data_IF_781091502378
#
_entry.id   IF_781091502378
#
_cell.length_a   1.000
_cell.length_b   1.000
_cell.length_c   1.000
_cell.angle_alpha   90.00
_cell.angle_beta   90.00
_cell.angle_gamma   90.00
#
_symmetry.space_group_name_H-M   'P 1'
#
loop_
_entity.id
_entity.type
_entity.pdbx_description
1 polymer ?
#
# COMPACT_ATOMS: atom_id res chain seq x y z
N UNK A 1 30.34 -8.82 -20.34
CA UNK A 1 29.49 -8.98 -19.95
C UNK A 1 28.95 -10.59 -20.13
N UNK A 2 28.86 -11.19 -18.51
CA UNK A 2 27.74 -12.04 -18.72
C UNK A 2 26.06 -12.32 -19.42
N UNK A 3 26.31 -13.52 -20.19
CA UNK A 3 24.37 -13.31 -20.76
C UNK A 3 23.74 -13.48 -19.12
N UNK A 4 23.73 -13.47 -17.72
CA UNK A 4 23.45 -13.81 -16.70
C UNK A 4 22.78 -12.06 -16.37
N UNK A 5 23.51 -11.44 -16.93
CA UNK A 5 22.85 -9.94 -16.63
C UNK A 5 21.93 -9.55 -17.10
N UNK A 6 21.59 -10.65 -18.06
CA UNK A 6 20.30 -9.74 -19.15
C UNK A 6 18.72 -10.35 -18.57
N UNK A 7 19.08 -11.20 -17.27
CA UNK A 7 18.03 -11.97 -16.56
C UNK A 7 17.38 -11.54 -15.51
N UNK A 8 16.53 -11.56 -15.54
CA UNK A 8 15.19 -11.48 -13.64
C UNK A 8 15.74 -12.33 -13.23
N UNK A 9 15.53 -12.05 -11.79
CA UNK A 9 16.37 -13.40 -10.77
C UNK A 9 15.34 -14.05 -10.95
N UNK A 10 15.77 -15.34 -10.82
CA UNK A 10 14.89 -16.98 -10.89
C UNK A 10 14.67 -16.95 -9.26
N UNK A 11 15.26 -17.01 -8.72
CA UNK A 11 15.46 -17.47 -7.06
C UNK A 11 15.51 -16.04 -6.08
N UNK A 12 14.61 -16.00 -5.20
CA UNK A 12 14.74 -15.33 -3.81
C UNK A 12 14.82 -15.76 -2.46
N UNK A 13 16.28 -15.40 -1.75
CA UNK A 13 16.47 -16.21 -0.63
C UNK A 13 15.12 -15.70 0.48
N UNK A 14 15.17 -16.56 1.82
CA UNK A 14 14.55 -15.83 2.79
C UNK A 14 14.72 -14.26 2.66
N UNK A 15 13.60 -13.44 2.98
CA UNK A 15 14.07 -11.99 2.91
C UNK A 15 13.73 -11.81 4.40
N UNK A 16 14.75 -10.61 5.17
CA UNK A 16 15.14 -10.09 6.43
C UNK A 16 14.14 -9.16 6.46
N UNK A 17 14.59 -8.03 5.31
CA UNK A 17 13.77 -6.66 5.21
C UNK A 17 13.16 -6.16 3.84
N UNK A 18 12.54 -5.50 3.59
CA UNK A 18 11.34 -4.67 2.75
C UNK A 18 11.89 -3.51 2.76
N UNK A 19 12.04 -3.32 1.56
CA UNK A 19 12.40 -1.57 1.68
C UNK A 19 11.07 -0.38 1.32
N UNK A 20 10.47 0.28 1.98
CA UNK A 20 9.88 1.21 1.76
C UNK A 20 10.12 2.65 0.89
N UNK A 21 9.64 2.16 -0.36
CA UNK A 21 9.70 3.53 -1.26
C UNK A 21 8.81 4.36 -1.51
N UNK A 22 7.88 4.47 -1.09
CA UNK A 22 6.51 5.46 -0.89
C UNK A 22 5.26 5.55 -0.16
N UNK A 23 5.42 6.10 0.21
CA UNK A 23 3.91 6.47 1.34
C UNK A 23 3.37 7.45 1.13
N UNK A 24 1.68 7.50 0.94
CA UNK A 24 0.58 8.39 0.95
C UNK A 24 -0.28 8.09 2.05
N UNK A 25 -0.68 8.76 2.94
CA UNK A 25 -1.60 8.72 3.73
C UNK A 25 -2.73 9.42 3.70
N UNK A 26 -3.88 9.20 4.51
CA UNK A 26 -4.80 10.46 4.64
C UNK A 26 -5.41 9.50 6.06
N UNK A 27 -5.51 10.76 6.72
CA UNK A 27 -5.73 10.28 8.08
C UNK A 27 -7.09 11.62 8.97
N UNK A 28 -8.05 11.06 8.37
CA UNK A 28 -9.52 11.69 8.70
C UNK A 28 -9.53 13.59 8.23
N UNK A 29 -9.15 14.46 8.79
CA UNK A 29 -8.78 15.42 8.87
C UNK A 29 -7.59 15.88 8.07
N UNK A 30 -6.73 15.47 8.62
CA UNK A 30 -4.93 14.97 7.86
C UNK A 30 -4.61 14.31 6.65
N UNK A 31 -4.29 15.31 5.39
CA UNK A 31 -3.30 14.50 4.94
C UNK A 31 -1.66 14.39 5.41
N UNK A 32 -1.05 13.42 4.71
CA UNK A 32 -0.04 13.17 4.89
C UNK A 32 1.32 13.98 5.27
N UNK A 33 0.99 15.52 4.74
CA UNK A 33 1.74 16.36 5.21
C UNK A 33 1.67 17.70 6.39
N UNK A 34 0.63 17.22 6.87
CA UNK A 34 0.19 18.00 7.66
C UNK A 34 -0.36 16.60 9.16
N UNK A 35 -0.16 15.74 9.18
CA UNK A 35 0.32 14.71 10.16
C UNK A 35 1.30 15.00 10.54
N UNK A 36 2.41 14.93 9.79
CA UNK A 36 3.78 14.86 10.33
C UNK A 36 3.66 15.95 11.10
N UNK A 37 3.48 17.27 10.53
CA UNK A 37 3.78 18.98 11.39
C UNK A 37 2.85 18.63 12.75
N UNK A 38 1.52 17.97 12.81
CA UNK A 38 0.89 17.89 14.03
C UNK A 38 1.82 16.71 15.00
N UNK A 39 2.03 15.85 14.76
CA UNK A 39 3.15 14.98 15.22
C UNK A 39 3.45 15.66 15.81
N UNK A 40 4.95 16.60 14.97
CA UNK A 40 6.09 17.26 16.03
C UNK A 40 5.94 18.59 16.99
N UNK A 41 4.70 19.17 16.44
CA UNK A 41 3.79 20.07 17.31
C UNK A 41 3.61 19.25 18.72
N UNK A 42 2.71 18.20 18.58
CA UNK A 42 2.62 17.53 19.70
C UNK A 42 3.58 17.17 20.85
N UNK A 43 4.68 16.26 20.34
CA UNK A 43 5.77 15.67 20.52
C UNK A 43 6.13 17.09 21.36
N UNK A 44 6.71 18.14 20.80
CA UNK A 44 7.39 19.65 21.61
C UNK A 44 6.51 19.68 22.59
N UNK A 45 5.49 19.94 22.82
CA UNK A 45 4.10 20.10 23.91
C UNK A 45 4.71 19.36 25.01
N UNK A 46 4.54 18.08 25.17
CA UNK A 46 4.02 16.95 25.46
C UNK A 46 4.59 15.82 25.07
N UNK A 47 5.80 15.60 27.01
CA UNK A 47 6.60 14.54 26.77
C UNK A 47 6.01 13.14 26.89
N UNK A 48 6.21 12.17 26.01
CA UNK A 48 5.22 11.37 25.92
C UNK A 48 3.97 10.93 24.97
N UNK A 49 3.45 12.17 24.51
CA UNK A 49 2.47 12.61 23.77
C UNK A 49 1.91 11.37 22.29
N UNK A 50 3.17 11.27 21.72
CA UNK A 50 3.26 10.24 20.65
C UNK A 50 3.12 8.58 20.79
N UNK A 51 3.00 8.75 22.20
CA UNK A 51 2.48 7.47 22.53
C UNK A 51 0.90 6.87 23.19
N UNK A 52 0.58 7.95 23.55
CA UNK A 52 -0.47 7.95 23.94
C UNK A 52 -1.83 8.80 23.62
N UNK A 53 -1.19 9.86 22.72
CA UNK A 53 -2.02 10.38 22.39
C UNK A 53 -2.73 10.35 20.80
N UNK A 54 -3.59 11.34 20.18
CA UNK A 54 -4.30 11.10 18.89
C UNK A 54 -3.54 12.34 18.42
N UNK A 55 -3.20 12.16 17.62
CA UNK A 55 -3.33 13.81 16.52
C UNK A 55 -4.80 14.47 16.22
N UNK A 56 -5.72 13.60 16.09
CA UNK A 56 -7.41 13.67 15.54
C UNK A 56 -7.75 15.21 16.59
N UNK A 57 -8.23 16.14 16.21
CA UNK A 57 -9.36 16.78 16.84
C UNK A 57 -10.17 16.49 17.67
N UNK A 58 -10.39 16.67 19.00
CA UNK A 58 -11.51 16.53 19.74
C UNK A 58 -12.80 17.16 19.52
N UNK A 59 -12.84 18.13 18.69
CA UNK A 59 -13.89 18.91 18.48
C UNK A 59 -14.72 18.46 17.30
N UNK A 60 -15.82 18.08 17.50
CA UNK A 60 -16.80 17.49 16.47
C UNK A 60 -17.22 18.53 15.38
N UNK A 61 -16.68 19.91 15.23
CA UNK A 61 -16.83 20.57 14.35
C UNK A 61 -16.38 20.39 13.46
N UNK A 62 -15.18 20.16 13.32
CA UNK A 62 -13.88 19.59 12.18
C UNK A 62 -14.50 18.75 11.48
N UNK A 63 -15.33 17.99 11.26
CA UNK A 63 -16.02 16.70 10.91
C UNK A 63 -17.28 17.08 10.04
N UNK A 64 -17.00 16.43 9.20
CA UNK A 64 -18.61 16.88 8.23
C UNK A 64 -19.31 15.54 9.08
N UNK A 65 -20.68 16.56 9.02
CA UNK A 65 -22.21 16.25 9.61
C UNK A 65 -22.97 15.76 9.34
N UNK A 66 -23.47 16.02 7.57
CA UNK A 66 -24.08 15.01 7.22
C UNK A 66 -23.81 13.59 6.26
N UNK A 67 -24.78 12.77 5.98
CA UNK A 67 -24.48 11.80 5.52
C UNK A 67 -23.88 11.96 4.25
N UNK A 68 -23.76 13.17 3.40
CA UNK A 68 -23.27 13.24 2.12
C UNK A 68 -21.92 13.68 1.84
N UNK A 69 -21.56 15.13 3.01
CA UNK A 69 -20.55 15.31 3.28
C UNK A 69 -19.55 14.37 4.25
N UNK A 70 -19.91 12.70 4.71
CA UNK A 70 -18.82 12.29 5.05
C UNK A 70 -18.88 11.29 3.84
N UNK A 71 -19.26 10.58 3.23
CA UNK A 71 -19.21 10.02 1.58
C UNK A 71 -18.14 11.00 0.80
N UNK A 72 -18.85 12.22 0.72
CA UNK A 72 -17.63 12.45 -0.29
C UNK A 72 -16.19 12.44 0.48
N UNK A 73 -16.26 13.45 1.92
CA UNK A 73 -15.26 12.90 2.49
C UNK A 73 -14.17 12.02 2.23
N UNK A 74 -15.05 10.50 2.67
CA UNK A 74 -14.38 8.98 2.27
C UNK A 74 -13.64 9.28 1.34
N UNK A 75 -14.63 9.34 0.10
CA UNK A 75 -13.75 9.30 -1.34
C UNK A 75 -12.57 10.42 -1.52
N UNK A 76 -12.69 11.22 -1.37
CA UNK A 76 -11.94 12.37 -1.31
C UNK A 76 -10.45 11.45 -0.65
N UNK A 77 -10.83 11.45 0.83
CA UNK A 77 -9.62 10.58 1.29
C UNK A 77 -9.11 9.57 1.02
N UNK A 78 -9.79 8.73 -0.25
CA UNK A 78 -8.77 7.28 -0.30
C UNK A 78 -8.05 8.00 -1.63
N UNK A 79 -8.98 8.85 -2.73
CA UNK A 79 -7.66 9.54 -3.41
C UNK A 79 -6.94 9.91 -3.49
N UNK A 80 -6.86 10.98 -1.76
CA UNK A 80 -5.91 11.62 -1.80
C UNK A 80 -4.53 11.29 -1.22
N UNK A 81 -4.97 9.65 -0.67
CA UNK A 81 -3.94 8.65 -0.17
C UNK A 81 -3.33 8.16 -1.12
N UNK A 82 -3.83 7.85 -1.87
CA UNK A 82 -3.24 7.19 -3.49
C UNK A 82 -2.42 8.10 -4.52
N UNK A 83 -2.97 9.40 -4.37
CA UNK A 83 -2.03 10.09 -5.12
C UNK A 83 -1.02 10.61 -4.53
N UNK A 84 -0.45 11.26 -2.94
CA UNK A 84 0.11 11.34 -2.27
C UNK A 84 1.48 9.97 -2.42
N UNK A 85 0.67 8.63 -2.16
CA UNK A 85 1.56 7.25 -2.28
C UNK A 85 2.31 6.82 -4.09
N UNK A 86 1.90 8.14 -5.15
CA UNK A 86 2.15 7.53 -6.58
C UNK A 86 2.55 8.74 -6.88
N UNK A 87 2.44 10.26 -6.61
CA UNK A 87 2.44 11.20 -7.33
C UNK A 87 4.04 11.03 -7.75
N UNK A 88 4.85 10.85 -7.01
CA UNK A 88 6.53 10.58 -7.29
C UNK A 88 6.81 9.57 -7.75
N UNK A 89 5.97 8.17 -8.17
CA UNK A 89 6.88 7.51 -8.17
C UNK A 89 6.34 6.92 -9.84
N UNK A 90 6.73 5.56 -10.38
CA UNK A 90 7.08 5.56 -11.96
C UNK A 90 5.67 5.10 -12.41
N UNK A 91 5.49 6.05 -13.30
CA UNK A 91 4.40 5.65 -14.62
C UNK A 91 4.69 5.15 -15.65
N UNK A 92 3.52 4.49 -16.08
CA UNK A 92 3.65 3.87 -17.78
C UNK A 92 4.14 1.91 -16.77
N UNK A 93 4.48 1.72 -16.13
CA UNK A 93 5.16 0.22 -15.36
C UNK A 93 3.41 -0.42 -14.52
N UNK A 94 2.81 -1.42 -14.62
CA UNK A 94 1.86 -1.96 -14.16
C UNK A 94 2.34 -2.21 -12.75
N UNK A 95 1.51 -1.49 -11.75
CA UNK A 95 2.10 -1.70 -10.48
C UNK A 95 1.84 -2.71 -9.41
N UNK A 96 2.26 -3.78 -9.50
CA UNK A 96 1.24 -4.53 -8.75
C UNK A 96 0.81 -4.45 -7.59
N UNK A 97 -0.28 -4.79 -7.12
CA UNK A 97 -1.55 -3.96 -6.01
C UNK A 97 -2.15 -4.81 -5.31
N UNK A 98 -1.30 -4.57 -3.53
CA UNK A 98 -2.84 -5.13 -3.15
C UNK A 98 -3.49 -4.66 -1.99
N UNK A 99 -4.79 -4.45 -1.75
CA UNK A 99 -5.98 -4.30 -0.76
C UNK A 99 -5.97 -4.95 0.31
N UNK A 100 -5.20 -4.02 1.23
CA UNK A 100 -5.77 -4.33 2.99
C UNK A 100 -6.99 -4.05 3.27
N UNK A 101 -8.03 -4.93 4.24
CA UNK A 101 -9.27 -4.35 4.50
C UNK A 101 -9.51 -4.89 5.28
N UNK A 102 -10.36 -4.68 6.85
CA UNK A 102 -10.62 -5.24 7.76
C UNK A 102 -10.89 -6.56 8.31
N UNK A 103 -10.25 -7.59 8.97
CA UNK A 103 -11.19 -8.71 8.83
C UNK A 103 -12.37 -9.45 8.19
N UNK A 104 -12.03 -9.03 7.49
CA UNK A 104 -13.67 -9.61 6.14
C UNK A 104 -13.16 -10.92 5.95
N UNK A 105 -14.16 -11.70 6.57
CA UNK A 105 -14.56 -13.69 6.20
C UNK A 105 -15.73 -13.66 4.99
N UNK A 106 -15.77 -14.35 3.84
CA UNK A 106 -16.69 -14.77 3.18
C UNK A 106 -17.61 -15.50 3.65
N UNK A 107 -17.42 -16.47 5.10
CA UNK A 107 -18.25 -17.32 5.68
C UNK A 107 -19.34 -16.68 6.52
N UNK A 108 -18.83 -15.22 6.71
CA UNK A 108 -19.49 -14.58 7.76
C UNK A 108 -21.36 -14.73 7.39
N UNK A 109 -22.05 -15.16 8.37
CA UNK A 109 -23.60 -15.52 8.22
C UNK A 109 -24.24 -13.35 7.72
N UNK A 110 -25.10 -13.50 6.93
CA UNK A 110 -25.86 -12.75 6.80
C UNK A 110 -25.40 -11.28 5.64
N UNK A 111 -24.07 -11.62 5.07
CA UNK A 111 -23.26 -10.21 4.51
C UNK A 111 -24.30 -9.77 3.98
N UNK A 112 -23.46 -8.21 3.99
CA UNK A 112 -24.64 -7.44 3.17
C UNK A 112 -24.31 -7.60 1.69
N UNK A 113 -23.16 -7.49 1.02
CA UNK A 113 -23.15 -8.06 0.27
C UNK A 113 -22.44 -9.17 -0.56
N UNK A 114 -23.10 -10.02 -1.54
CA UNK A 114 -22.29 -11.25 -1.71
C UNK A 114 -20.82 -11.46 -1.60
N UNK A 115 -19.55 -12.36 -0.99
CA UNK A 115 -18.54 -12.37 -1.66
C UNK A 115 -17.72 -12.51 -2.87
N UNK A 116 -18.94 -12.90 -4.17
CA UNK A 116 -18.12 -12.52 -4.83
C UNK A 116 -18.42 -10.93 -5.48
N UNK A 117 -19.44 -10.52 -5.55
CA UNK A 117 -19.05 -8.95 -5.27
C UNK A 117 -18.32 -8.34 -4.30
N UNK A 118 -18.34 -8.29 -3.41
CA UNK A 118 -17.30 -7.78 -2.59
C UNK A 118 -15.82 -8.18 -2.90
N UNK A 119 -15.15 -9.57 -3.37
CA UNK A 119 -13.93 -9.90 -3.85
C UNK A 119 -13.79 -8.93 -5.51
N UNK A 120 -14.84 -8.45 -6.19
CA UNK A 120 -14.63 -8.13 -6.76
C UNK A 120 -14.67 -6.77 -6.98
N UNK A 121 -15.36 -5.86 -6.11
CA UNK A 121 -15.30 -4.68 -5.62
C UNK A 121 -13.64 -3.78 -4.94
N UNK A 122 -13.20 -4.97 -3.75
CA UNK A 122 -11.72 -5.09 -3.71
C UNK A 122 -10.83 -5.18 -4.60
N UNK A 123 -10.59 -6.18 -5.76
CA UNK A 123 -9.83 -6.33 -6.88
C UNK A 123 -9.61 -5.47 -7.38
N UNK A 124 -10.93 -4.21 -7.96
CA UNK A 124 -10.91 -3.02 -8.85
C UNK A 124 -10.56 -1.59 -7.91
N UNK A 125 -10.95 -1.48 -6.61
CA UNK A 125 -10.98 -0.92 -6.05
C UNK A 125 -9.68 0.07 -6.56
N UNK A 126 -8.89 -0.33 -6.16
CA UNK A 126 -6.87 0.52 -6.26
C UNK A 126 -7.03 1.15 -7.81
N UNK A 127 -7.56 0.38 -8.78
CA UNK A 127 -7.41 1.22 -9.96
C UNK A 127 -8.74 2.41 -10.68
N UNK A 128 -10.05 1.91 -9.75
CA UNK A 128 -11.06 2.79 -9.99
C UNK A 128 -10.74 4.55 -9.14
N UNK A 129 -9.48 4.37 -8.22
CA UNK A 129 -9.08 5.52 -7.52
C UNK A 129 -8.18 6.46 -8.23
N UNK A 130 -7.56 5.92 -9.25
CA UNK A 130 -6.39 6.22 -10.26
C UNK A 130 -6.76 7.41 -10.64
N UNK A 131 -8.55 7.72 -11.27
CA UNK A 131 -8.79 8.93 -12.13
C UNK A 131 -9.04 10.10 -11.12
N UNK A 132 -10.01 9.76 -10.08
CA UNK A 132 -9.94 10.89 -8.93
C UNK A 132 -9.05 11.23 -8.24
N UNK A 133 -7.62 10.40 -7.99
CA UNK A 133 -6.40 10.78 -7.64
C UNK A 133 -5.72 11.40 -8.96
N UNK A 134 -6.18 11.63 -10.00
CA UNK A 134 -5.24 12.71 -10.85
C UNK A 134 -3.73 11.63 -11.70
N UNK A 135 -4.12 10.35 -11.12
CA UNK A 135 -2.63 9.51 -11.69
C UNK A 135 -3.01 8.91 -12.94
N UNK A 136 -3.29 9.70 -13.75
CA UNK A 136 -4.12 8.98 -15.45
C UNK A 136 -2.58 8.21 -16.26
N UNK A 137 -1.47 8.66 -15.61
CA UNK A 137 -0.71 7.95 -16.28
C UNK A 137 0.35 6.37 -15.16
N UNK A 138 -0.45 6.53 -14.36
CA UNK A 138 -0.15 5.25 -13.57
C UNK A 138 -0.88 4.22 -14.03
N UNK A 139 -0.02 2.73 -13.81
CA UNK A 139 -0.86 1.63 -14.29
C UNK A 139 -0.89 0.74 -13.13
N UNK A 140 -2.16 0.56 -13.07
CA UNK A 140 -2.71 -0.15 -11.46
C UNK A 140 -3.25 -1.35 -11.90
N UNK A 141 -1.83 -2.64 -11.44
CA UNK A 141 -2.35 -4.03 -11.85
C UNK A 141 -2.51 -4.67 -9.95
N UNK A 142 -3.80 -4.82 -9.78
CA UNK A 142 -4.35 -5.25 -8.80
C UNK A 142 -3.41 -7.14 -9.00
N UNK A 143 -3.20 -7.97 -7.79
CA UNK A 143 -2.90 -9.02 -7.94
C UNK A 143 -4.25 -10.01 -7.71
N UNK A 144 -3.77 -10.89 -8.45
CA UNK A 144 -5.49 -11.86 -8.10
C UNK A 144 -5.62 -12.48 -6.84
N UNK A 145 -4.46 -12.77 -5.94
CA UNK A 145 -4.69 -13.38 -4.78
C UNK A 145 -4.18 -11.94 -3.83
N UNK A 146 -4.91 -10.38 -4.49
CA UNK A 146 -4.07 -9.38 -3.40
C UNK A 146 -5.24 -8.93 -2.69
N UNK A 147 -6.02 -9.47 -2.33
CA UNK A 147 -6.75 -9.26 -0.91
C UNK A 147 -6.30 -9.65 0.25
N UNK A 148 -5.70 -8.86 0.97
CA UNK A 148 -5.58 -9.32 2.87
C UNK A 148 -6.33 -8.86 3.47
N UNK A 149 -7.40 -9.85 3.87
CA UNK A 149 -8.28 -9.42 4.99
C UNK A 149 -7.98 -9.27 6.49
N UNK A 150 -6.96 -10.13 6.59
CA UNK A 150 -6.32 -10.18 7.95
C UNK A 150 -5.21 -8.78 7.99
N UNK A 151 -6.13 -7.97 8.59
CA UNK A 151 -5.05 -6.14 8.73
C UNK A 151 -4.27 -6.01 10.30
N UNK A 152 -4.18 -7.38 11.05
CA UNK A 152 -3.13 -7.40 11.89
C UNK A 152 -1.19 -6.63 11.25
N UNK A 153 -0.93 -6.15 11.40
CA UNK A 153 0.64 -5.90 11.34
C UNK A 153 1.39 -6.58 10.89
N UNK A 154 1.93 -7.73 11.81
CA UNK A 154 2.28 -8.76 11.65
C UNK A 154 2.16 -9.88 10.23
N UNK A 155 0.32 -9.83 10.18
CA UNK A 155 0.00 -10.83 9.00
C UNK A 155 -0.03 -10.40 8.17
N UNK A 156 0.02 -8.98 7.57
CA UNK A 156 -0.44 -8.24 6.98
C UNK A 156 1.97 -7.80 6.57
N UNK A 157 2.55 -7.94 6.83
CA UNK A 157 4.07 -8.10 6.98
C UNK A 157 4.58 -9.36 6.45
N UNK A 158 4.06 -10.82 7.37
CA UNK A 158 4.09 -12.11 6.60
C UNK A 158 3.88 -12.29 5.15
N UNK A 159 2.83 -12.04 5.21
CA UNK A 159 2.33 -12.00 3.51
C UNK A 159 3.38 -11.23 2.39
N UNK A 160 3.55 -9.81 2.47
CA UNK A 160 4.12 -9.21 2.11
C UNK A 160 5.95 -9.63 1.47
N UNK A 161 6.42 -10.39 3.13
CA UNK A 161 7.51 -10.71 2.67
C UNK A 161 7.51 -12.62 1.95
N UNK A 162 6.61 -13.29 1.70
CA UNK A 162 5.93 -14.61 1.11
C UNK A 162 5.84 -14.07 -0.38
N UNK A 163 5.33 -12.68 -0.59
CA UNK A 163 4.88 -12.68 -2.25
C UNK A 163 5.97 -12.15 -2.61
N UNK A 164 7.11 -11.59 -1.98
CA UNK A 164 8.53 -10.84 -2.63
C UNK A 164 9.32 -12.35 -2.75
N UNK A 165 9.05 -13.49 -2.17
CA UNK A 165 10.11 -14.33 -2.10
C UNK A 165 9.71 -15.55 -3.15
N UNK A 166 8.01 -15.78 -3.24
CA UNK A 166 7.98 -16.63 -4.53
C UNK A 166 7.87 -15.69 -5.43
N UNK A 167 7.98 -14.50 -5.93
CA UNK A 167 8.21 -13.96 -7.11
C UNK A 167 9.57 -12.78 -6.78
N UNK A 168 10.45 -14.02 -7.47
CA UNK A 168 11.82 -13.48 -7.68
C UNK A 168 12.30 -11.87 -8.06
N UNK A 169 11.42 -11.67 -9.48
CA UNK A 169 11.39 -10.82 -10.52
C UNK A 169 10.34 -9.48 -9.49
N UNK A 170 9.77 -9.63 -8.72
CA UNK A 170 9.30 -8.56 -8.33
C UNK A 170 9.68 -7.35 -7.87
N UNK A 171 9.50 -6.21 -8.25
CA UNK A 171 10.26 -4.70 -7.78
C UNK A 171 10.16 -4.26 -6.65
N UNK A 172 8.43 -3.71 -7.23
CA UNK A 172 7.83 -3.46 -6.00
C UNK A 172 6.44 -3.65 -5.64
N UNK A 173 5.59 -3.39 -5.18
CA UNK A 173 4.37 -3.47 -4.33
C UNK A 173 3.26 -2.52 -3.73
N UNK A 174 2.58 -2.02 -4.45
CA UNK A 174 1.72 -0.74 -3.81
C UNK A 174 0.33 -1.84 -2.65
N UNK A 175 0.80 -1.37 -1.90
CA UNK A 175 -0.51 -1.79 -0.66
C UNK A 175 -1.27 -0.67 -0.24
N UNK A 176 -2.26 -1.22 -0.35
CA UNK A 176 -3.77 -0.12 -0.32
C UNK A 176 -4.10 -0.49 0.73
N UNK A 177 -4.13 -0.30 2.31
CA UNK A 177 -4.96 -0.03 3.15
C UNK A 177 -6.21 1.04 3.77
N UNK A 178 -7.28 0.59 3.02
CA UNK A 178 -8.65 1.16 3.14
C UNK A 178 -9.47 0.80 4.22
N UNK A 179 -9.70 1.95 5.13
CA UNK A 179 -10.26 1.53 7.02
C UNK A 179 -11.37 2.49 6.93
N UNK A 180 -12.27 2.29 7.44
CA UNK A 180 -13.45 3.37 7.45
C UNK A 180 -14.92 2.97 7.58
N UNK A 181 -15.20 4.20 7.63
CA UNK A 181 -16.90 3.86 8.49
C UNK A 181 -17.78 3.02 7.13
N UNK A 182 -17.59 3.64 5.92
CA UNK A 182 -17.92 2.90 4.15
C UNK A 182 -17.39 1.71 3.95
N UNK A 183 -16.15 1.32 4.49
CA UNK A 183 -15.59 0.50 3.88
C UNK A 183 -16.10 -0.73 5.22
N UNK A 184 -15.97 -0.65 6.10
CA UNK A 184 -16.96 -1.32 7.77
C UNK A 184 -18.12 -1.42 7.34
N UNK A 185 -18.44 -0.57 6.87
CA UNK A 185 -19.91 -0.98 6.23
C UNK A 185 -20.37 -1.67 5.73
N UNK A 186 -19.78 -1.42 4.14
CA UNK A 186 -19.57 -2.41 3.17
C UNK A 186 -19.51 -4.25 3.70
N UNK A 187 -18.49 -4.04 3.98
CA UNK A 187 -17.91 -5.73 5.06
C UNK A 187 -18.55 -6.40 5.73
N UNK A 188 -19.15 -5.40 6.48
CA UNK A 188 -20.22 -5.99 7.57
C UNK A 188 -21.53 -6.67 7.25
N UNK A 189 -21.80 -7.32 7.92
CA UNK A 189 -23.64 -8.00 7.71
C UNK A 189 -24.57 -7.29 7.91
N UNK A 190 -25.95 -7.59 7.54
CA UNK A 190 -27.21 -6.49 7.26
C UNK A 190 -27.47 -6.42 8.52
N UNK A 191 -26.97 -7.00 10.09
CA UNK A 191 -27.26 -6.75 11.00
C UNK A 191 -26.65 -5.47 11.94
N UNK A 192 -25.41 -5.08 11.01
CA UNK A 192 -24.61 -3.83 11.60
C UNK A 192 -25.61 -2.38 10.91
N UNK A 193 -26.04 -1.60 11.34
CA UNK A 193 -26.43 -0.49 11.25
C UNK A 193 -24.79 0.73 10.52
N UNK A 194 -25.26 1.40 9.69
CA UNK A 194 -24.04 2.32 9.55
C UNK A 194 -23.91 3.71 10.44
N UNK A 195 -25.30 3.36 11.21
CA UNK A 195 -25.07 4.37 12.80
C UNK A 195 -24.42 3.84 14.07
N UNK A 196 -24.51 2.72 13.50
CA UNK A 196 -23.57 2.24 15.10
C UNK A 196 -22.05 1.79 14.72
N UNK A 197 -21.67 2.29 13.05
CA UNK A 197 -20.15 2.51 12.56
C UNK A 197 -19.77 4.23 13.29
N UNK A 198 -20.64 4.77 13.10
CA UNK A 198 -20.69 6.76 13.03
C UNK A 198 -20.99 6.96 11.84
N UNK A 199 -21.53 6.42 10.92
CA UNK A 199 -22.49 6.77 9.06
C UNK A 199 -24.05 7.55 9.77
N UNK A 200 -23.57 7.57 8.24
CA UNK A 200 -24.94 8.62 8.86
C UNK A 200 -25.10 10.13 9.02
N UNK A 201 -26.01 10.98 9.43
CA UNK A 201 -26.36 12.43 10.07
C UNK A 201 -25.73 12.72 11.71
N UNK A 202 -24.77 13.66 11.78
CA UNK A 202 -24.90 13.96 12.96
C UNK A 202 -23.11 13.56 13.14
N UNK A 203 -23.04 14.74 14.48
CA UNK A 203 -21.41 15.05 14.98
C UNK A 203 -20.43 13.79 15.16
N UNK A 204 -19.09 13.95 14.82
CA UNK A 204 -18.30 12.61 15.43
C UNK A 204 -18.57 12.04 16.98
N UNK A 205 -18.79 10.67 16.68
CA UNK A 205 -18.94 9.41 17.74
C UNK A 205 -17.91 9.56 18.61
N UNK A 206 -17.09 9.81 19.52
CA UNK A 206 -16.33 9.18 20.60
C UNK A 206 -15.95 7.58 20.27
N UNK A 207 -15.02 7.34 19.79
CA UNK A 207 -14.81 5.80 19.88
C UNK A 207 -15.27 4.98 18.70
N UNK A 208 -15.94 5.50 17.60
CA UNK A 208 -16.48 5.51 16.42
C UNK A 208 -15.08 4.82 15.45
N UNK A 209 -14.92 4.29 13.83
CA UNK A 209 -13.74 4.04 13.08
C UNK A 209 -14.04 5.46 12.62
N UNK A 210 -12.60 5.56 12.50
CA UNK A 210 -11.40 7.10 12.08
C UNK A 210 -11.37 6.47 10.43
N UNK A 211 -11.37 7.35 9.44
CA UNK A 211 -11.10 7.07 8.01
C UNK A 211 -9.55 6.82 8.16
N UNK A 212 -9.22 6.12 7.84
CA UNK A 212 -7.35 5.95 7.46
C UNK A 212 -7.18 5.38 6.10
N UNK A 213 -6.92 6.18 5.49
CA UNK A 213 -6.40 5.47 3.77
C UNK A 213 -4.61 5.28 4.10
N UNK A 214 -4.31 4.09 3.53
CA UNK A 214 -2.61 4.33 3.41
C UNK A 214 -2.84 3.74 1.93
N UNK A 215 -1.31 4.41 1.04
CA UNK A 215 -1.02 3.78 -0.27
C UNK A 215 0.68 3.49 0.36
N UNK A 216 0.85 2.34 0.27
CA UNK A 216 2.34 2.38 0.60
C UNK A 216 3.35 1.20 -0.35
N UNK A 217 4.27 2.10 -0.82
CA UNK A 217 5.12 1.28 -1.59
C UNK A 217 5.80 0.57 -1.19
N UNK A 218 5.99 -1.23 -0.86
CA UNK A 218 7.16 -1.95 -0.64
C UNK A 218 7.42 -2.73 -1.79
N UNK A 219 9.22 -2.41 -1.73
CA UNK A 219 9.80 -2.98 -2.66
C UNK A 219 11.27 -3.76 -2.59
N UNK A 220 12.08 -4.07 -3.03
CA UNK A 220 13.26 -4.22 -3.24
C UNK A 220 14.22 -4.35 -4.77
N UNK A 221 14.89 -3.05 -4.68
CA UNK A 221 15.37 -1.80 -5.81
C UNK A 221 15.97 -2.87 -6.72
N UNK A 222 17.00 -3.97 -6.08
CA UNK A 222 18.04 -4.36 -6.75
C UNK A 222 17.18 -5.53 -7.89
N UNK A 223 16.04 -5.94 -7.39
CA UNK A 223 15.31 -6.62 -8.58
C UNK A 223 15.15 -5.85 -10.03
N UNK A 224 15.83 -4.91 -10.37
CA UNK A 224 15.32 -4.33 -11.74
C UNK A 224 16.71 -4.03 -12.08
N UNK A 225 17.89 -4.29 -11.67
CA UNK A 225 18.85 -3.99 -12.20
C UNK A 225 19.47 -4.88 -13.40
N UNK A 226 18.84 -5.64 -13.39
CA UNK A 226 19.14 -6.78 -15.06
C UNK A 226 18.42 -5.57 -16.34
N UNK A 227 17.59 -5.03 -16.06
CA UNK A 227 16.64 -4.09 -16.88
C UNK A 227 18.00 -2.84 -17.43
N UNK A 228 18.71 -2.26 -16.82
CA UNK A 228 19.87 -1.44 -17.15
C UNK A 228 20.28 -2.03 -18.08
N UNK A 229 20.77 -3.08 -18.22
CA UNK A 229 21.47 -3.89 -19.87
C UNK A 229 20.58 -3.47 -20.74
N UNK A 230 19.53 -2.97 -20.97
CA UNK A 230 18.34 -3.18 -21.98
C UNK A 230 18.11 -1.48 -21.96
N UNK A 231 18.23 -0.76 -20.91
CA UNK A 231 18.09 0.56 -21.20
C UNK A 231 18.97 1.73 -22.03
N UNK A 232 19.82 1.47 -22.64
CA UNK A 232 20.67 2.07 -23.55
C UNK A 232 19.99 1.73 -25.11
N UNK A 233 19.52 0.46 -25.41
CA UNK A 233 18.71 0.53 -26.47
C UNK A 233 17.13 0.65 -26.59
N UNK A 234 16.48 1.09 -25.95
CA UNK A 234 15.16 1.86 -25.70
C UNK A 234 15.12 2.84 -26.96
N UNK A 235 13.68 2.80 -27.46
CA UNK A 235 13.28 3.60 -28.03
C UNK A 235 11.95 4.36 -27.29
N UNK A 236 12.13 5.71 -27.05
CA UNK A 236 10.87 6.03 -26.06
C UNK A 236 10.15 6.83 -27.32
N UNK A 237 9.18 7.23 -26.48
CA UNK A 237 7.91 8.07 -27.55
C UNK A 237 8.23 9.32 -28.14
N UNK A 238 8.49 10.52 -29.12
CA UNK A 238 8.77 11.39 -29.21
C UNK A 238 8.47 12.82 -28.07
N UNK A 239 6.90 12.49 -27.68
CA UNK A 239 6.73 13.70 -27.08
C UNK A 239 7.20 12.98 -26.01
N UNK A 240 8.09 13.85 -25.34
CA UNK A 240 8.94 14.53 -23.93
C UNK A 240 7.90 14.20 -22.79
N UNK A 241 6.48 14.27 -22.89
CA UNK A 241 5.64 14.03 -21.72
C UNK A 241 5.39 12.38 -21.66
N UNK A 242 5.69 11.67 -22.38
CA UNK A 242 4.77 10.37 -22.75
C UNK A 242 6.44 9.77 -22.80
N UNK A 243 7.24 8.92 -22.00
CA UNK A 243 8.68 8.74 -22.42
C UNK A 243 8.38 7.01 -22.34
N UNK A 244 6.91 6.72 -23.02
CA UNK A 244 6.62 5.37 -22.87
C UNK A 244 7.38 4.46 -23.79
N UNK A 245 7.83 3.56 -23.30
CA UNK A 245 8.78 2.21 -24.68
C UNK A 245 8.26 1.96 -26.41
N UNK A 246 8.55 2.65 -26.83
CA UNK A 246 7.88 2.25 -28.30
C UNK A 246 8.88 0.95 -28.99
N UNK A 247 9.86 0.31 -28.29
CA UNK A 247 10.61 -0.62 -29.17
C UNK A 247 11.89 -0.49 -29.24
N UNK A 248 12.93 -1.24 -29.96
CA UNK A 248 14.33 -0.74 -29.91
C UNK A 248 14.83 0.43 -30.82
N UNK A 249 15.98 1.07 -30.08
CA UNK A 249 16.43 1.74 -30.95
C UNK A 249 17.53 1.08 -32.56
N UNK A 250 18.06 1.80 -33.26
CA UNK A 250 18.95 1.32 -34.31
C UNK A 250 19.72 0.07 -33.56
N UNK A 251 20.34 0.16 -32.99
CA UNK A 251 21.09 -0.98 -32.16
C UNK A 251 19.82 -2.11 -31.12
N UNK A 252 19.91 -3.27 -31.26
CA UNK A 252 18.81 -4.40 -30.58
C UNK A 252 20.00 -4.85 -29.79
N UNK A 253 19.62 -4.91 -28.54
CA UNK A 253 19.84 -5.43 -27.21
C UNK A 253 20.88 -6.86 -27.92
N UNK A 254 21.97 -6.98 -27.31
CA UNK A 254 22.90 -8.42 -27.15
C UNK A 254 21.82 -9.44 -26.99
N UNK A 255 21.13 -9.71 -25.78
CA UNK A 255 20.03 -10.69 -25.53
C UNK A 255 18.55 -10.36 -25.93
N UNK A 256 17.97 -11.40 -25.55
CA UNK A 256 16.33 -10.83 -26.64
C UNK A 256 15.60 -10.96 -25.18
N UNK A 257 15.03 -9.51 -24.65
CA UNK A 257 14.15 -9.37 -23.43
C UNK A 257 13.14 -10.22 -23.58
N UNK A 258 13.45 -11.05 -22.06
CA UNK A 258 12.13 -11.87 -22.11
C UNK A 258 10.87 -11.00 -20.95
N UNK A 259 10.03 -10.88 -21.34
CA UNK A 259 8.94 -10.68 -20.82
C UNK A 259 8.42 -11.05 -19.64
N UNK A 260 8.36 -10.74 -18.09
CA UNK A 260 8.36 -11.44 -17.12
C UNK A 260 6.57 -10.72 -16.40
N UNK A 261 5.88 -11.96 -15.31
CA UNK A 261 4.17 -11.05 -15.27
C UNK A 261 4.74 -9.45 -14.64
N UNK A 262 5.51 -9.52 -13.70
CA UNK A 262 5.70 -7.92 -13.38
C UNK A 262 6.58 -7.12 -13.98
N UNK A 263 7.37 -7.65 -15.32
CA UNK A 263 7.69 -6.49 -16.02
C UNK A 263 7.27 -6.96 -17.63
N UNK A 264 6.36 -6.84 -18.24
CA UNK A 264 5.77 -7.15 -19.56
C UNK A 264 7.09 -6.22 -20.31
N UNK A 265 7.53 -5.48 -20.37
CA UNK A 265 8.14 -4.95 -21.14
C UNK A 265 9.67 -3.96 -20.00
N UNK A 266 10.49 -3.94 -21.24
CA UNK A 266 11.81 -3.21 -21.12
C UNK A 266 11.58 -1.72 -20.22
N UNK A 267 12.10 -1.70 -19.18
CA UNK A 267 12.54 -0.22 -18.94
C UNK A 267 13.12 0.88 -19.75
N UNK A 268 12.70 2.04 -19.76
CA UNK A 268 13.55 3.13 -20.33
C UNK A 268 14.88 3.79 -19.42
N UNK A 269 15.20 4.33 -20.19
CA UNK A 269 16.18 5.08 -19.56
C UNK A 269 15.52 6.37 -18.20
N UNK A 270 14.55 6.59 -18.70
CA UNK A 270 13.97 7.69 -18.15
C UNK A 270 13.18 7.01 -17.19
N UNK A 271 12.27 5.80 -16.68
CA UNK A 271 12.11 4.96 -15.87
C UNK A 271 12.90 4.56 -15.19
N UNK A 272 14.32 4.15 -15.28
CA UNK A 272 15.39 3.76 -14.57
C UNK A 272 15.64 5.42 -13.57
N UNK A 273 15.96 6.24 -14.14
CA UNK A 273 16.19 7.22 -13.65
C UNK A 273 14.69 7.91 -12.44
N UNK A 274 13.72 7.92 -12.49
CA UNK A 274 12.46 8.27 -11.76
C UNK A 274 12.66 6.95 -10.24
N UNK A 275 12.83 5.57 -10.54
CA UNK A 275 13.12 4.71 -10.20
C UNK A 275 14.41 4.87 -9.33
N UNK A 276 15.64 5.42 -9.70
CA UNK A 276 16.82 5.84 -9.01
C UNK A 276 16.86 6.82 -7.82
N UNK A 277 15.74 7.95 -8.85
CA UNK A 277 15.15 9.16 -7.97
C UNK A 277 14.43 8.74 -6.54
N UNK A 278 14.03 7.48 -6.17
CA UNK A 278 13.14 7.14 -5.21
C UNK A 278 14.14 6.72 -3.59
N UNK A 279 13.54 7.54 -2.83
CA UNK A 279 14.46 7.17 -1.56
C UNK A 279 13.78 5.98 -0.86
N UNK A 280 14.99 5.32 -0.47
CA UNK A 280 14.78 4.63 0.76
C UNK A 280 14.03 5.10 2.40
N UNK A 281 12.82 5.26 2.38
CA UNK A 281 11.83 5.59 3.07
C UNK A 281 12.23 5.07 4.89
N UNK A 282 12.62 3.57 4.51
CA UNK A 282 12.42 2.81 5.88
C UNK A 282 12.27 1.74 5.51
N UNK A 283 12.79 0.78 6.27
CA UNK A 283 13.22 -1.03 6.56
C UNK A 283 11.71 -1.43 6.92
N UNK A 284 11.09 -2.19 6.36
CA UNK A 284 10.29 -2.93 6.99
C UNK A 284 10.84 -4.12 7.67
N UNK A 285 11.10 -4.61 8.86
CA UNK A 285 11.74 -5.88 9.35
C UNK A 285 10.55 -7.46 9.57
N UNK A 286 11.34 -8.07 9.17
CA UNK A 286 9.62 -9.47 9.51
C UNK A 286 9.51 -9.74 10.93
N UNK A 287 8.19 -9.64 10.85
CA UNK A 287 7.78 -9.97 12.38
C UNK A 287 8.98 -11.68 13.13
N UNK A 288 8.42 -11.27 13.89
CA UNK A 288 9.33 -12.52 14.79
C UNK A 288 8.45 -12.76 15.77
N UNK A 289 8.13 -14.28 15.67
CA UNK A 289 7.32 -14.68 17.25
C UNK A 289 8.14 -15.16 18.19
N UNK A 290 8.30 -14.34 19.17
CA UNK A 290 8.90 -14.79 20.43
C UNK A 290 8.05 -15.93 21.73
N UNK A 291 8.50 -16.87 21.82
CA UNK A 291 7.20 -17.64 22.86
C UNK A 291 7.50 -17.35 24.01
N UNK A 292 6.53 -16.79 24.71
CA UNK A 292 6.39 -16.59 26.24
C UNK A 292 6.37 -17.20 27.34
N UNK A 293 6.82 -18.85 26.73
CA UNK A 293 7.11 -19.32 27.70
C UNK A 293 8.75 -19.75 27.91
N UNK A 294 9.23 -20.40 29.06
CA UNK A 294 11.00 -20.94 29.29
C UNK A 294 11.07 -22.28 28.56
N UNK A 295 11.67 -21.97 27.61
CA UNK A 295 12.18 -23.47 27.08
C UNK A 295 12.24 -24.78 27.73
N UNK A 296 12.68 -24.93 28.68
CA UNK A 296 13.12 -25.74 29.45
C UNK A 296 12.23 -26.11 30.58
N UNK A 297 11.03 -25.29 30.89
CA UNK A 297 9.96 -25.66 31.80
C UNK A 297 8.34 -25.51 31.41
N UNK A 298 7.94 -24.99 30.14
CA UNK A 298 7.17 -24.76 29.40
C UNK A 298 6.53 -23.41 30.01
N UNK A 299 6.71 -23.40 31.70
CA UNK A 299 5.88 -21.92 32.12
C UNK A 299 6.13 -20.53 31.96
N UNK A 300 4.77 -19.91 31.79
CA UNK A 300 4.95 -18.59 31.26
C UNK A 300 5.72 -17.71 31.87
N UNK A 301 6.65 -16.95 31.34
CA UNK A 301 7.48 -15.85 31.85
C UNK A 301 6.56 -14.79 32.71
N UNK A 302 6.74 -14.82 34.26
CA UNK A 302 6.04 -14.02 34.98
C UNK A 302 6.28 -12.45 34.29
N UNK A 303 5.56 -11.61 34.76
CA UNK A 303 5.33 -10.15 34.54
C UNK A 303 5.81 -9.55 35.98
N UNK A 304 7.50 -9.80 35.60
CA UNK A 304 8.09 -8.77 36.95
C UNK A 304 8.49 -7.50 36.11
N UNK A 305 7.78 -7.14 35.24
CA UNK A 305 7.98 -5.21 34.77
C UNK A 305 6.34 -4.89 35.15
N UNK A 306 6.19 -4.61 36.23
CA UNK A 306 5.02 -3.29 36.99
C UNK A 306 5.49 -3.50 38.32
N UNK A 307 6.42 -3.30 39.04
CA UNK A 307 6.77 -2.68 40.26
C UNK A 307 7.62 -1.27 39.96
#
# INVERSE_FOLDING_TARGET
MSADAYHAPTTSPRLETLDVLSIGMSLDVFRQGQVWKVLQEQNAAQVEALHVGSILPMDPKKYPTSADDKDMAYEKRQADALELGLKNFLEKWPIPTVTVVRGWDSNTPNLRFTPEETRESLSVKVNDLRVPAGLHWHRIANLQDGIICNDTPEGVLETLFRLFEHHPDLPAVLVYANEGINMAWALSSKNVSGKSLGGGSGPRVSGALTDTMVALIVGRPERVDWLRQYAPYTKVNENRIDPEFRGWGWRKPPVEFRPTRFIPQPWTERALEQWDALPVLARLHRPVSVPLTRPDTGERLKREALT
#
